data_IF_448172934626
#
_entry.id   IF_448172934626
#
_cell.length_a   1.000
_cell.length_b   1.000
_cell.length_c   1.000
_cell.angle_alpha   90.00
_cell.angle_beta   90.00
_cell.angle_gamma   90.00
#
_symmetry.space_group_name_H-M   'P 1'
#
loop_
_entity.id
_entity.type
_entity.pdbx_description
1 polymer ?
#
# COMPACT_ATOMS: atom_id res chain seq x y z
N UNK A 1 46.11 -57.96 39.92
CA UNK A 1 45.15 -58.72 40.20
C UNK A 1 43.88 -57.81 40.34
N UNK A 2 43.14 -57.06 40.18
CA UNK A 2 41.91 -57.43 39.27
C UNK A 2 41.41 -56.36 38.66
N UNK A 3 41.33 -56.75 37.07
CA UNK A 3 40.45 -57.49 36.51
C UNK A 3 38.89 -57.04 36.96
N UNK A 4 38.00 -56.58 36.01
CA UNK A 4 37.72 -56.45 34.37
C UNK A 4 36.45 -56.26 34.53
N UNK A 5 35.81 -55.38 33.29
CA UNK A 5 34.80 -55.08 32.42
C UNK A 5 35.13 -53.97 31.58
N UNK A 6 35.20 -54.11 30.44
CA UNK A 6 34.44 -54.20 29.16
C UNK A 6 32.45 -53.37 28.81
N UNK A 7 32.92 -53.16 28.04
CA UNK A 7 31.90 -52.88 27.42
C UNK A 7 32.15 -51.71 25.77
N UNK A 8 32.64 -52.35 25.10
CA UNK A 8 32.43 -51.97 23.95
C UNK A 8 31.22 -52.49 23.25
N UNK A 9 30.22 -51.18 22.53
CA UNK A 9 29.73 -51.60 21.35
C UNK A 9 28.93 -50.54 21.13
N UNK A 10 28.53 -49.90 19.31
CA UNK A 10 28.07 -49.23 18.94
C UNK A 10 27.61 -48.02 18.44
N UNK A 11 28.58 -47.95 17.45
CA UNK A 11 27.53 -46.91 16.52
C UNK A 11 27.38 -45.35 16.09
N UNK A 12 27.33 -44.76 15.40
CA UNK A 12 27.14 -43.68 15.08
C UNK A 12 26.97 -43.84 13.52
N UNK A 13 26.01 -42.76 12.85
CA UNK A 13 24.75 -42.17 13.26
C UNK A 13 23.57 -42.60 11.98
N UNK A 14 22.51 -42.16 12.36
CA UNK A 14 22.37 -40.50 11.71
C UNK A 14 21.22 -39.75 11.58
N UNK A 15 21.83 -38.61 11.00
CA UNK A 15 20.65 -37.44 10.66
C UNK A 15 19.12 -36.45 11.27
N UNK A 16 19.28 -35.72 11.24
CA UNK A 16 18.46 -34.77 11.01
C UNK A 16 17.81 -33.99 11.43
N UNK A 17 17.62 -33.17 12.50
CA UNK A 17 17.11 -32.10 13.04
C UNK A 17 17.52 -30.62 12.69
N UNK A 18 18.09 -29.92 11.65
CA UNK A 18 18.10 -28.69 11.52
C UNK A 18 16.93 -27.52 11.34
N UNK A 19 16.08 -27.58 12.61
CA UNK A 19 14.89 -26.61 13.05
C UNK A 19 15.34 -25.54 12.43
N UNK A 20 15.56 -25.07 10.81
CA UNK A 20 15.46 -24.04 10.48
C UNK A 20 13.78 -23.09 11.49
N UNK A 21 14.88 -22.22 12.09
CA UNK A 21 13.79 -21.25 12.79
C UNK A 21 13.27 -20.30 11.59
N UNK A 22 12.50 -20.54 11.03
CA UNK A 22 11.89 -19.66 10.18
C UNK A 22 10.73 -18.82 10.70
N UNK A 23 11.89 -17.70 11.07
CA UNK A 23 11.47 -16.36 11.60
C UNK A 23 10.21 -15.94 10.37
N UNK A 24 9.28 -16.01 9.85
CA UNK A 24 8.54 -15.37 9.03
C UNK A 24 8.93 -13.73 9.16
N UNK A 25 10.12 -13.46 8.52
CA UNK A 25 10.22 -12.14 8.57
C UNK A 25 9.14 -11.36 8.42
N UNK A 26 8.36 -10.62 9.12
CA UNK A 26 7.58 -9.87 8.70
C UNK A 26 7.79 -8.87 7.93
N UNK A 27 7.03 -8.98 6.86
CA UNK A 27 7.32 -8.01 5.66
C UNK A 27 6.77 -6.93 5.87
N UNK A 28 7.96 -5.91 5.83
CA UNK A 28 8.21 -4.72 6.52
C UNK A 28 6.51 -3.69 6.12
N UNK A 29 6.48 -3.75 7.58
CA UNK A 29 5.50 -2.26 7.22
C UNK A 29 6.46 -0.94 7.04
N UNK A 30 6.36 -0.81 5.39
CA UNK A 30 6.75 0.09 5.23
C UNK A 30 6.46 1.40 5.26
N UNK A 31 6.23 1.77 6.53
CA UNK A 31 5.01 3.08 6.59
C UNK A 31 5.81 4.13 5.87
N UNK A 32 4.89 4.76 4.33
CA UNK A 32 5.36 5.45 3.52
C UNK A 32 4.01 5.86 3.52
N UNK A 33 3.62 7.01 4.93
CA UNK A 33 3.18 8.17 4.77
C UNK A 33 3.66 9.40 3.98
N UNK A 34 2.76 9.26 2.77
CA UNK A 34 2.92 10.39 1.59
C UNK A 34 1.78 10.78 1.45
N UNK A 35 1.01 11.47 1.99
CA UNK A 35 -0.38 12.13 1.72
C UNK A 35 -0.57 13.30 2.02
N UNK A 36 0.28 14.65 2.30
CA UNK A 36 0.30 15.86 1.71
C UNK A 36 1.13 16.10 0.12
N UNK A 37 -0.02 15.75 -1.21
CA UNK A 37 0.50 16.38 -2.04
C UNK A 37 -0.62 17.78 -2.08
N UNK A 38 0.53 18.30 -1.42
CA UNK A 38 -0.11 20.19 -1.77
C UNK A 38 0.48 20.75 -3.40
N UNK A 39 -0.78 20.20 -3.80
CA UNK A 39 -0.20 21.35 -5.34
C UNK A 39 -0.34 22.56 -5.26
N UNK A 40 0.81 22.74 -5.12
CA UNK A 40 1.18 24.72 -5.60
C UNK A 40 0.63 24.98 -7.10
N UNK A 41 -0.34 25.06 -7.24
CA UNK A 41 -0.84 26.02 -8.51
C UNK A 41 -1.43 27.25 -8.43
N UNK A 42 -1.24 28.20 -9.05
CA UNK A 42 -2.05 29.57 -8.99
C UNK A 42 -3.31 29.29 -9.11
N UNK A 43 -4.22 30.23 -8.39
CA UNK A 43 -5.69 29.71 -7.58
C UNK A 43 -6.41 30.11 -8.89
N UNK A 44 -7.37 29.35 -9.67
CA UNK A 44 -8.25 29.44 -10.29
C UNK A 44 -9.75 30.24 -9.56
N UNK A 45 -10.37 30.66 -10.52
CA UNK A 45 -11.75 31.02 -9.47
C UNK A 45 -12.48 30.14 -8.56
N UNK A 46 -12.73 29.95 -7.56
CA UNK A 46 -12.60 29.68 -6.68
C UNK A 46 -13.06 27.94 -6.57
N UNK A 47 -11.83 26.97 -7.50
CA UNK A 47 -12.36 25.55 -7.84
C UNK A 47 -12.86 24.98 -5.86
N UNK A 48 -14.03 24.62 -5.46
CA UNK A 48 -13.85 23.72 -4.68
C UNK A 48 -13.10 22.70 -3.65
N UNK A 49 -12.61 23.18 -2.59
CA UNK A 49 -11.27 22.22 -2.45
C UNK A 49 -12.01 20.41 -2.56
N UNK A 50 -10.93 19.82 -2.87
CA UNK A 50 -11.25 18.11 -3.09
C UNK A 50 -12.04 17.63 -1.36
N UNK A 51 -11.41 17.93 -0.13
CA UNK A 51 -12.32 17.66 0.73
C UNK A 51 -13.39 18.07 0.95
N UNK A 52 -13.87 19.51 0.67
CA UNK A 52 -15.64 20.03 0.09
C UNK A 52 -15.70 19.18 -0.72
N UNK A 53 -15.74 18.41 -1.90
CA UNK A 53 -16.14 17.64 -3.28
C UNK A 53 -16.86 16.32 -2.53
N UNK A 54 -15.91 15.57 -1.58
CA UNK A 54 -15.99 14.47 -0.57
C UNK A 54 -17.02 14.66 0.14
N UNK A 55 -17.37 15.87 1.18
CA UNK A 55 -18.16 16.37 1.98
C UNK A 55 -19.52 16.33 1.70
N UNK A 56 -19.52 16.88 0.41
CA UNK A 56 -20.60 17.15 -0.46
C UNK A 56 -21.55 16.16 -1.02
N UNK A 57 -20.66 14.74 -1.07
CA UNK A 57 -21.09 13.43 -2.07
C UNK A 57 -20.83 13.76 -3.64
N UNK A 58 -20.36 14.90 -3.82
CA UNK A 58 -19.90 15.11 -5.25
C UNK A 58 -18.66 14.14 -6.08
N UNK A 59 -18.15 13.68 -4.93
CA UNK A 59 -17.44 12.68 -5.71
C UNK A 59 -16.79 11.61 -4.47
N UNK A 60 -16.29 10.23 -4.66
CA UNK A 60 -16.11 9.63 -3.95
C UNK A 60 -14.59 8.47 -4.51
N UNK A 61 -13.94 8.05 -3.46
CA UNK A 61 -12.49 7.54 -3.54
C UNK A 61 -12.78 5.61 -3.64
N UNK A 62 -12.34 5.34 -4.96
CA UNK A 62 -12.55 3.73 -5.89
C UNK A 62 -11.69 3.06 -5.43
N UNK A 63 -11.22 1.91 -5.41
CA UNK A 63 -10.43 1.21 -4.69
C UNK A 63 -9.07 0.54 -5.71
N UNK A 64 -8.97 1.69 -6.40
CA UNK A 64 -7.92 1.39 -7.58
C UNK A 64 -7.08 3.14 -7.33
N UNK A 65 -7.17 3.41 -6.18
CA UNK A 65 -6.85 4.62 -5.90
C UNK A 65 -6.95 6.15 -6.76
N UNK A 66 -8.24 5.91 -7.33
CA UNK A 66 -8.70 7.20 -8.05
C UNK A 66 -10.32 7.19 -7.58
N UNK A 67 -10.11 8.62 -8.42
CA UNK A 67 -11.46 9.48 -8.01
C UNK A 67 -12.85 8.87 -8.58
N UNK A 68 -13.76 9.09 -8.78
CA UNK A 68 -15.17 9.18 -9.19
C UNK A 68 -16.04 10.08 -8.68
N UNK A 69 -16.35 11.19 -9.61
CA UNK A 69 -17.42 11.86 -9.85
C UNK A 69 -18.68 11.57 -9.54
N UNK A 70 -19.56 11.53 -8.68
CA UNK A 70 -20.83 11.08 -8.83
C UNK A 70 -22.44 12.25 -9.26
N UNK A 71 -21.48 13.41 -8.95
CA UNK A 71 -22.15 14.67 -9.67
C UNK A 71 -21.93 14.99 -11.32
N UNK A 72 -23.47 15.35 -12.00
CA UNK A 72 -23.50 15.61 -13.10
C UNK A 72 -23.10 16.93 -13.41
N UNK A 73 -22.11 17.80 -12.80
CA UNK A 73 -21.20 19.22 -13.01
C UNK A 73 -20.55 18.32 -13.69
N UNK A 74 -19.86 19.46 -14.99
CA UNK A 74 -18.78 18.74 -15.90
C UNK A 74 -17.34 19.51 -15.07
N UNK A 75 -17.89 20.91 -14.45
CA UNK A 75 -16.42 21.04 -13.37
C UNK A 75 -15.91 20.08 -12.78
N UNK A 76 -16.91 19.40 -11.76
CA UNK A 76 -16.92 18.56 -10.62
C UNK A 76 -15.54 17.22 -11.61
N UNK A 77 -16.68 17.06 -12.70
CA UNK A 77 -15.82 15.72 -13.21
C UNK A 77 -14.27 16.14 -13.91
N UNK A 78 -14.38 17.38 -14.48
CA UNK A 78 -13.12 17.91 -14.88
C UNK A 78 -11.80 18.19 -13.72
N UNK A 79 -12.07 18.58 -12.84
CA UNK A 79 -11.67 18.29 -11.01
C UNK A 79 -10.95 17.08 -11.06
N UNK A 80 -12.07 16.02 -10.88
CA UNK A 80 -11.78 14.62 -11.03
C UNK A 80 -10.38 14.00 -11.80
N UNK A 81 -10.54 14.11 -13.32
CA UNK A 81 -9.49 14.30 -14.03
C UNK A 81 -8.88 14.51 -14.20
N UNK A 82 -8.51 15.69 -13.52
CA UNK A 82 -7.30 16.68 -13.53
C UNK A 82 -6.42 15.65 -12.01
N UNK A 83 -7.24 15.22 -11.16
CA UNK A 83 -6.72 15.21 -9.99
C UNK A 83 -6.10 13.29 -9.75
N UNK A 84 -7.15 12.74 -10.81
CA UNK A 84 -6.50 11.50 -11.35
C UNK A 84 -5.33 11.52 -12.30
N UNK A 85 -5.15 12.03 -13.23
CA UNK A 85 -4.28 12.21 -13.87
C UNK A 85 -2.76 12.51 -12.66
N UNK A 86 -2.64 13.52 -11.72
CA UNK A 86 -2.10 13.55 -11.05
C UNK A 86 -1.19 12.37 -10.30
N UNK A 87 -2.30 11.79 -9.50
CA UNK A 87 -2.28 10.22 -8.78
C UNK A 87 -1.70 9.49 -9.41
N UNK A 88 -1.92 8.98 -11.00
CA UNK A 88 -1.47 8.02 -11.88
C UNK A 88 0.06 8.44 -11.69
N UNK A 89 0.59 10.01 -12.29
CA UNK A 89 1.74 10.16 -12.67
C UNK A 89 2.66 10.34 -11.06
N UNK A 90 1.64 10.59 -9.69
CA UNK A 90 2.52 10.24 -8.51
C UNK A 90 2.75 8.59 -8.45
N UNK A 91 1.74 8.07 -8.72
CA UNK A 91 1.79 5.97 -8.43
C UNK A 91 2.71 5.58 -8.98
N UNK A 92 3.03 6.08 -10.45
CA UNK A 92 4.24 5.63 -11.70
C UNK A 92 5.75 6.04 -10.47
N UNK A 93 5.75 7.10 -10.02
CA UNK A 93 6.90 7.56 -9.88
C UNK A 93 7.38 6.40 -8.23
N UNK A 94 6.12 6.73 -7.59
CA UNK A 94 6.41 5.63 -6.24
C UNK A 94 6.36 4.20 -6.53
N UNK A 95 5.86 4.02 -7.82
CA UNK A 95 6.38 2.27 -7.95
C UNK A 95 7.66 2.23 -8.65
N UNK A 96 8.54 3.45 -9.40
CA UNK A 96 10.00 2.51 -9.66
C UNK A 96 10.81 2.83 -8.46
N UNK A 97 10.38 4.18 -7.31
CA UNK A 97 10.96 4.62 -6.19
C UNK A 97 10.72 3.28 -5.46
N UNK A 98 10.21 2.43 -5.72
CA UNK A 98 10.10 1.13 -4.72
C UNK A 98 10.76 -0.20 -4.98
N UNK A 99 10.60 -0.05 -6.31
CA UNK A 99 10.64 -1.77 -7.10
C UNK A 99 9.52 -2.11 -7.50
N UNK A 100 8.02 -1.55 -7.62
CA UNK A 100 6.80 -2.67 -7.76
C UNK A 100 5.79 -2.07 -8.70
N UNK A 101 4.96 -2.87 -8.72
CA UNK A 101 4.02 -2.48 -9.44
C UNK A 101 3.23 -1.33 -9.39
N UNK A 102 2.39 -0.36 -10.58
CA UNK A 102 1.58 0.45 -10.04
C UNK A 102 0.06 0.24 -10.29
N UNK A 103 0.20 -0.87 -9.93
CA UNK A 103 -1.14 -1.62 -9.58
C UNK A 103 -1.21 -1.62 -7.78
N UNK A 104 -0.11 -2.12 -7.68
CA UNK A 104 0.13 -2.23 -6.42
C UNK A 104 -0.17 -1.18 -5.14
N UNK A 105 0.80 0.07 -5.76
CA UNK A 105 0.41 1.22 -5.15
C UNK A 105 -0.93 1.55 -5.50
N UNK A 106 -1.60 1.50 -6.32
CA UNK A 106 -3.01 1.67 -6.87
C UNK A 106 -3.66 1.11 -5.40
N UNK A 107 -3.81 -0.31 -5.44
CA UNK A 107 -4.35 -0.62 -4.36
C UNK A 107 -4.23 -0.23 -3.54
N UNK A 108 -2.95 -0.43 -2.32
CA UNK A 108 -3.07 0.02 -1.78
C UNK A 108 -3.47 1.72 -1.23
N UNK A 109 -3.04 2.60 -1.85
CA UNK A 109 -3.52 3.88 -1.94
C UNK A 109 -4.97 3.76 -1.74
N UNK A 110 -5.88 3.15 -2.50
CA UNK A 110 -6.96 2.79 -2.40
C UNK A 110 -8.10 2.34 -1.06
N UNK A 111 -7.15 1.66 -0.35
CA UNK A 111 -7.49 0.88 0.73
C UNK A 111 -7.14 2.41 1.76
N UNK A 112 -6.21 3.01 1.79
CA UNK A 112 -5.68 4.00 2.59
C UNK A 112 -6.60 5.38 2.52
N UNK A 113 -6.73 5.33 1.31
CA UNK A 113 -7.94 6.67 0.72
C UNK A 113 -9.77 6.47 1.26
N UNK A 114 -10.04 5.02 0.87
CA UNK A 114 -11.17 4.69 1.53
C UNK A 114 -11.18 4.52 3.10
N UNK A 115 -10.39 4.40 3.73
CA UNK A 115 -10.07 4.26 5.22
C UNK A 115 -10.31 5.22 5.97
N UNK A 116 -9.53 6.76 5.19
CA UNK A 116 -10.00 8.10 5.48
C UNK A 116 -10.88 8.86 5.38
N UNK A 117 -11.54 8.25 4.30
CA UNK A 117 -12.52 9.18 3.50
C UNK A 117 -14.06 8.61 3.36
N UNK A 118 -13.49 7.28 3.78
CA UNK A 118 -15.10 6.45 2.83
C UNK A 118 -14.83 6.17 1.24
N UNK A 119 -15.35 5.10 0.63
CA UNK A 119 -15.69 4.88 -0.55
C UNK A 119 -16.30 4.91 -1.20
N UNK A 120 -16.59 4.54 -2.39
CA UNK A 120 -17.66 5.22 -3.56
C UNK A 120 -19.15 3.96 -2.70
N UNK A 121 -19.86 4.16 -3.11
CA UNK A 121 -21.09 3.36 -2.79
C UNK A 121 -21.17 2.18 -4.17
#
# INVERSE_FOLDING_TARGET
MTGQARGADGSAPPSAGRRRRTAVRRAGAAVLALATLVALGTPPAAAQSLDQLRASGAVCERPDGLLRALSGDAAVRQQVDTINRERLAAYERLARETNTTIEQVRVVSGEKLQAKYGGCP
#
